data_IF_636955772472
#
_entry.id   IF_636955772472
#
_cell.length_a   1.000
_cell.length_b   1.000
_cell.length_c   1.000
_cell.angle_alpha   90.00
_cell.angle_beta   90.00
_cell.angle_gamma   90.00
#
_symmetry.space_group_name_H-M   'P 1'
#
loop_
_entity.id
_entity.type
_entity.pdbx_description
1 polymer ?
#
# COMPACT_ATOMS: atom_id res chain seq x y z
N UNK A 1 1.89 -6.01 -22.80
CA UNK A 1 2.40 -4.61 -22.81
C UNK A 1 1.97 -3.64 -21.59
N UNK A 2 2.65 -3.87 -20.17
CA UNK A 2 2.03 -2.68 -18.85
C UNK A 2 1.64 -1.09 -19.43
N UNK A 3 1.09 -1.18 -18.76
CA UNK A 3 0.51 0.83 -19.42
C UNK A 3 0.20 1.07 -17.60
N UNK A 4 -0.46 2.67 -18.17
CA UNK A 4 -1.59 3.22 -16.71
C UNK A 4 -2.51 2.66 -16.07
N UNK A 5 -3.13 1.84 -16.92
CA UNK A 5 -4.21 1.16 -15.95
C UNK A 5 -3.79 0.19 -14.80
N UNK A 6 -2.41 -0.17 -14.83
CA UNK A 6 -1.98 -1.39 -13.39
C UNK A 6 -1.97 -0.08 -12.08
N UNK A 7 -2.34 -0.68 -10.87
CA UNK A 7 -1.88 -0.14 -9.90
C UNK A 7 -0.61 -0.36 -9.86
N UNK A 8 -0.11 0.24 -9.11
CA UNK A 8 1.66 0.67 -8.52
C UNK A 8 1.94 -0.69 -7.67
N UNK A 9 1.09 -0.83 -6.85
CA UNK A 9 1.44 -2.10 -6.16
C UNK A 9 1.41 -3.39 -6.91
N UNK A 10 0.96 -3.24 -8.11
CA UNK A 10 0.64 -4.85 -8.66
C UNK A 10 2.09 -4.56 -9.56
N UNK A 11 2.22 -3.61 -10.01
CA UNK A 11 3.65 -2.92 -11.38
C UNK A 11 5.09 -3.57 -10.01
N UNK A 12 4.81 -3.04 -9.02
CA UNK A 12 5.90 -3.44 -8.02
C UNK A 12 5.86 -4.52 -7.75
N UNK A 13 5.14 -5.24 -7.71
CA UNK A 13 5.22 -6.86 -7.50
C UNK A 13 5.44 -7.69 -8.64
N UNK A 14 5.43 -7.03 -9.93
CA UNK A 14 5.70 -7.70 -11.05
C UNK A 14 7.22 -7.52 -11.41
N UNK A 15 7.62 -6.32 -10.84
CA UNK A 15 8.98 -6.07 -10.48
C UNK A 15 10.09 -7.00 -9.89
N UNK A 16 9.38 -7.51 -8.68
CA UNK A 16 10.13 -8.44 -7.42
C UNK A 16 10.16 -9.79 -7.90
N UNK A 17 8.83 -9.80 -9.31
CA UNK A 17 9.05 -11.48 -9.85
C UNK A 17 9.87 -11.70 -11.05
N UNK A 18 9.93 -10.44 -11.78
CA UNK A 18 11.39 -10.46 -12.64
C UNK A 18 12.67 -10.35 -11.76
N UNK A 19 12.84 -9.98 -10.60
CA UNK A 19 14.05 -9.59 -10.00
C UNK A 19 14.59 -8.03 -10.40
N UNK A 20 13.91 -7.41 -11.35
CA UNK A 20 14.27 -5.64 -11.44
C UNK A 20 13.98 -4.65 -10.27
N UNK A 21 14.45 -4.12 -10.37
CA UNK A 21 13.97 -2.55 -9.44
C UNK A 21 13.30 -2.04 -9.47
N UNK A 22 12.21 -2.27 -8.09
CA UNK A 22 11.12 -1.76 -7.71
C UNK A 22 10.55 -0.32 -7.28
N UNK A 23 11.85 0.47 -7.25
CA UNK A 23 11.55 1.42 -6.93
C UNK A 23 11.91 3.06 -8.32
N UNK A 24 10.75 4.16 -7.70
CA UNK A 24 10.35 5.36 -8.37
C UNK A 24 9.15 5.35 -8.88
N UNK A 25 8.70 6.32 -9.63
CA UNK A 25 7.50 7.04 -10.15
C UNK A 25 7.01 5.37 -10.83
N UNK A 26 5.49 5.19 -10.99
CA UNK A 26 4.48 4.19 -11.86
C UNK A 26 5.05 4.16 -13.41
N UNK A 27 5.38 5.67 -13.74
CA UNK A 27 6.09 5.51 -15.07
C UNK A 27 7.42 4.70 -15.17
N UNK A 28 8.07 5.23 -14.38
CA UNK A 28 9.45 4.43 -14.40
C UNK A 28 9.48 2.86 -14.40
N UNK A 29 8.42 2.47 -13.37
CA UNK A 29 8.10 1.20 -13.26
C UNK A 29 7.59 0.30 -14.45
N UNK A 30 6.83 1.04 -15.09
CA UNK A 30 5.75 0.92 -16.74
C UNK A 30 7.07 0.34 -17.61
N UNK A 31 8.22 1.78 -18.04
CA UNK A 31 9.29 1.71 -18.52
C UNK A 31 9.82 0.55 -18.02
N UNK A 32 10.42 0.14 -17.12
CA UNK A 32 11.38 -0.60 -16.97
C UNK A 32 10.92 -2.53 -16.97
N UNK A 33 9.49 -2.15 -16.48
CA UNK A 33 9.05 -3.62 -17.00
C UNK A 33 8.92 -3.87 -18.31
N UNK A 34 8.51 -2.88 -19.04
CA UNK A 34 8.48 -2.90 -20.55
C UNK A 34 9.60 -3.29 -21.27
N UNK A 35 11.01 -2.59 -21.22
CA UNK A 35 12.01 -2.79 -21.76
C UNK A 35 12.38 -3.87 -21.10
N UNK A 36 12.09 -4.79 -19.74
CA UNK A 36 12.55 -6.03 -19.67
C UNK A 36 11.62 -7.27 -20.52
N UNK A 37 10.90 -7.02 -20.85
CA UNK A 37 9.58 -7.65 -21.94
C UNK A 37 10.62 -7.47 -23.32
N UNK A 38 10.51 -6.32 -23.35
CA UNK A 38 11.46 -6.23 -25.08
C UNK A 38 12.91 -6.73 -24.93
N UNK A 39 13.64 -6.66 -23.97
CA UNK A 39 14.53 -7.14 -23.87
C UNK A 39 14.79 -9.05 -23.55
N UNK A 40 14.17 -8.99 -22.82
CA UNK A 40 13.95 -10.54 -22.40
C UNK A 40 13.30 -11.45 -22.74
N UNK A 41 11.73 -10.80 -23.82
CA UNK A 41 10.96 -11.54 -24.69
C UNK A 41 11.13 -12.58 -26.25
N UNK A 42 12.29 -13.18 -25.84
CA UNK A 42 12.83 -14.39 -26.95
C UNK A 42 13.05 -15.52 -25.91
N UNK A 43 13.45 -15.01 -24.48
CA UNK A 43 13.59 -16.14 -23.66
C UNK A 43 13.41 -16.04 -22.07
N UNK A 44 11.51 -15.74 -22.09
CA UNK A 44 10.95 -15.80 -21.19
C UNK A 44 11.11 -17.38 -20.30
N UNK A 45 12.69 -18.31 -20.53
CA UNK A 45 12.37 -19.52 -19.38
C UNK A 45 13.96 -20.07 -18.86
N UNK A 46 13.67 -19.77 -18.04
CA UNK A 46 15.17 -20.08 -16.68
C UNK A 46 15.02 -18.99 -15.49
N UNK A 47 15.55 -18.80 -14.65
CA UNK A 47 15.26 -19.43 -13.52
C UNK A 47 15.33 -19.08 -12.45
N UNK A 48 14.19 -19.32 -11.18
CA UNK A 48 15.04 -19.81 -9.58
C UNK A 48 16.08 -18.46 -8.46
N UNK A 49 15.52 -18.74 -7.90
CA UNK A 49 16.45 -18.21 -6.30
C UNK A 49 17.31 -17.86 -6.25
N UNK A 50 17.53 -16.09 -5.79
CA UNK A 50 18.99 -15.93 -5.00
C UNK A 50 18.39 -14.89 -4.33
N UNK A 51 17.36 -15.06 -2.67
CA UNK A 51 17.71 -14.37 -1.85
C UNK A 51 18.60 -13.25 -1.68
N UNK A 52 18.30 -11.84 -1.40
CA UNK A 52 19.15 -10.57 -1.22
C UNK A 52 18.06 -9.77 -0.52
N UNK A 53 17.85 -10.35 1.12
CA UNK A 53 17.24 -9.28 2.25
C UNK A 53 17.37 -7.69 1.50
N UNK A 54 16.66 -6.77 1.51
CA UNK A 54 17.02 -5.71 2.26
C UNK A 54 15.65 -5.41 2.87
N UNK A 55 15.74 -5.19 3.90
CA UNK A 55 15.59 -4.62 5.51
C UNK A 55 14.78 -3.07 4.89
N UNK A 56 13.76 -2.65 5.94
CA UNK A 56 13.77 -1.30 6.17
C UNK A 56 12.81 -0.12 5.25
N UNK A 57 11.53 0.16 5.89
CA UNK A 57 10.94 0.80 5.77
C UNK A 57 11.36 3.12 4.99
N UNK A 58 10.17 3.08 4.65
CA UNK A 58 9.55 4.23 4.65
C UNK A 58 7.82 4.02 3.83
N UNK A 59 7.05 4.05 5.32
CA UNK A 59 5.74 5.41 5.34
C UNK A 59 4.88 4.88 3.93
N UNK A 60 3.34 4.59 4.93
CA UNK A 60 2.51 4.92 4.56
C UNK A 60 2.25 6.07 4.03
N UNK A 61 1.63 6.18 2.58
CA UNK A 61 0.91 6.38 1.48
C UNK A 61 -0.34 6.08 2.27
N UNK A 62 -1.20 7.08 3.49
CA UNK A 62 -2.36 7.34 3.51
C UNK A 62 -3.70 7.43 2.09
N UNK A 63 -4.06 6.22 2.34
CA UNK A 63 -5.58 6.24 1.38
C UNK A 63 -6.32 7.28 2.26
N UNK A 64 -6.41 8.25 1.42
CA UNK A 64 -7.57 9.60 1.21
C UNK A 64 -8.61 9.18 1.44
N UNK A 65 -9.24 7.86 2.01
CA UNK A 65 -10.35 7.60 1.72
C UNK A 65 -11.80 8.61 1.59
N UNK A 66 -12.56 9.17 0.50
CA UNK A 66 -13.54 9.49 0.16
C UNK A 66 -14.50 9.96 1.36
N UNK A 67 -15.04 11.64 0.93
CA UNK A 67 -15.52 12.36 2.07
C UNK A 67 -16.83 11.29 2.11
N UNK A 68 -17.19 10.74 3.32
CA UNK A 68 -18.78 10.22 3.77
C UNK A 68 -19.48 11.26 4.87
N UNK A 69 -19.93 12.17 3.77
CA UNK A 69 -21.20 13.31 4.53
C UNK A 69 -22.41 12.51 4.77
N UNK A 70 -22.49 11.41 5.90
CA UNK A 70 -23.59 11.19 6.26
C UNK A 70 -24.47 11.51 7.75
N UNK A 71 -25.04 12.41 8.16
CA UNK A 71 -24.75 12.65 9.76
C UNK A 71 -25.45 11.58 10.66
N UNK A 72 -24.46 11.80 11.42
CA UNK A 72 -25.19 10.63 12.80
C UNK A 72 -26.36 10.51 13.69
N UNK A 73 -27.00 9.03 13.17
CA UNK A 73 -28.17 9.04 13.80
C UNK A 73 -28.33 8.63 15.51
N UNK A 74 -28.74 9.74 15.93
CA UNK A 74 -29.14 9.16 17.66
C UNK A 74 -29.17 7.89 18.07
N UNK A 75 -28.29 8.22 18.53
CA UNK A 75 -28.18 6.20 19.77
C UNK A 75 -28.21 6.51 20.84
N UNK A 76 -29.52 6.60 21.69
CA UNK A 76 -30.24 6.66 22.99
C UNK A 76 -29.37 5.77 24.51
N UNK A 77 -28.19 5.86 24.55
CA UNK A 77 -27.93 4.90 25.51
C UNK A 77 -27.78 5.03 26.59
N UNK A 78 -29.20 5.03 27.34
CA UNK A 78 -29.22 4.97 29.11
C UNK A 78 -27.99 4.02 29.71
N UNK A 79 -27.22 4.27 30.52
CA UNK A 79 -26.02 3.43 30.95
C UNK A 79 -25.35 3.88 32.11
N UNK A 80 -25.83 3.94 33.14
CA UNK A 80 -25.61 3.89 34.48
C UNK A 80 -24.37 3.85 35.05
N UNK A 81 -23.72 4.78 35.47
CA UNK A 81 -23.19 5.17 37.28
C UNK A 81 -21.47 4.32 36.67
N UNK A 82 -20.56 5.65 37.13
CA UNK A 82 -19.71 5.62 38.23
C UNK A 82 -18.95 6.93 38.41
N UNK A 83 -19.40 6.87 40.02
CA UNK A 83 -18.10 7.70 41.14
C UNK A 83 -18.12 8.89 41.09
N UNK A 84 -18.94 9.53 42.17
CA UNK A 84 -18.79 10.84 42.73
C UNK A 84 -17.45 11.54 43.25
N UNK A 85 -17.46 12.87 42.71
CA UNK A 85 -16.13 13.24 43.02
C UNK A 85 -15.60 14.26 44.35
N UNK A 86 -14.64 13.69 45.21
CA UNK A 86 -14.34 14.32 46.29
C UNK A 86 -14.65 15.93 46.19
N UNK A 87 -15.33 15.80 47.71
CA UNK A 87 -15.25 18.09 48.00
C UNK A 87 -15.06 17.38 49.60
N UNK A 88 -13.39 17.84 49.70
CA UNK A 88 -13.08 18.29 50.85
C UNK A 88 -12.98 19.96 50.49
N UNK A 89 -13.60 20.51 51.56
CA UNK A 89 -14.04 22.07 51.41
C UNK A 89 -14.66 22.37 52.78
N UNK A 90 -13.75 22.87 53.74
CA UNK A 90 -14.23 23.78 54.79
C UNK A 90 -15.28 23.38 56.28
#
# INVERSE_FOLDING_TARGET
MFDSSYLVITLKEKCKEYKISYQGTKAQLIKRLNDYITLNGINVGQVENEEQVEERSEEEEEFTDVQINTPPVEVESDGDLVEEINKNII
#
